data_IF_742709117890
#
_entry.id   IF_742709117890
#
_cell.length_a   1.000
_cell.length_b   1.000
_cell.length_c   1.000
_cell.angle_alpha   90.00
_cell.angle_beta   90.00
_cell.angle_gamma   90.00
#
_symmetry.space_group_name_H-M   'P 1'
#
loop_
_entity.id
_entity.type
_entity.pdbx_description
1 polymer ?
#
# COMPACT_ATOMS: atom_id res chain seq x y z
N UNK A 1 -8.64 0.93 -21.95
CA UNK A 1 -7.78 0.43 -21.21
C UNK A 1 -8.60 -0.41 -20.05
N UNK A 2 -8.13 -1.57 -20.30
CA UNK A 2 -8.90 -2.60 -19.90
C UNK A 2 -8.86 -2.91 -18.11
N UNK A 3 -9.93 -3.49 -17.28
CA UNK A 3 -9.85 -3.17 -15.88
C UNK A 3 -8.72 -3.93 -15.22
N UNK A 4 -8.56 -4.54 -15.61
CA UNK A 4 -6.85 -5.45 -14.70
C UNK A 4 -5.89 -4.52 -14.82
N UNK A 5 -5.45 -3.94 -15.96
CA UNK A 5 -4.55 -3.13 -16.17
C UNK A 5 -4.56 -2.12 -15.22
N UNK A 6 -5.48 -1.35 -15.51
CA UNK A 6 -5.92 0.19 -14.33
C UNK A 6 -5.58 -0.57 -13.22
N UNK A 7 -5.74 -1.61 -12.49
CA UNK A 7 -5.99 -2.08 -10.99
C UNK A 7 -4.40 -2.79 -11.00
N UNK A 8 -3.66 -3.03 -11.42
CA UNK A 8 -2.25 -3.29 -11.78
C UNK A 8 -1.18 -2.32 -11.39
N UNK A 9 -1.64 -1.15 -12.68
CA UNK A 9 -1.21 0.14 -12.52
C UNK A 9 -1.21 0.89 -11.15
N UNK A 10 -2.49 0.54 -10.67
CA UNK A 10 -2.72 1.56 -8.91
C UNK A 10 -2.12 0.86 -7.71
N UNK A 11 -1.99 -0.61 -8.31
CA UNK A 11 -1.07 -1.47 -7.05
C UNK A 11 0.09 -1.22 -7.78
N UNK A 12 0.75 -1.10 -8.28
CA UNK A 12 2.01 -0.34 -8.59
C UNK A 12 2.76 0.40 -8.03
N UNK A 13 1.99 1.85 -8.49
CA UNK A 13 1.74 3.22 -8.02
C UNK A 13 1.93 2.99 -6.64
N UNK A 14 0.99 2.12 -5.67
CA UNK A 14 0.62 2.48 -4.19
C UNK A 14 2.46 1.73 -3.65
N UNK A 15 2.63 0.54 -4.38
CA UNK A 15 4.16 0.18 -3.90
C UNK A 15 5.50 0.68 -4.10
N UNK A 16 5.26 1.98 -5.02
CA UNK A 16 6.10 2.72 -5.29
C UNK A 16 6.22 4.10 -4.55
N UNK A 17 5.12 4.35 -4.46
CA UNK A 17 4.54 5.55 -2.80
C UNK A 17 5.16 5.12 -1.86
N UNK A 18 5.13 3.46 -1.17
CA UNK A 18 5.75 3.30 -0.05
C UNK A 18 7.25 3.81 0.01
N UNK A 19 8.12 4.16 -0.96
CA UNK A 19 9.52 4.38 -0.79
C UNK A 19 9.27 6.27 -0.71
N UNK A 20 8.63 6.46 -1.69
CA UNK A 20 8.25 7.90 -1.21
C UNK A 20 8.14 9.04 -0.02
N UNK A 21 7.36 7.98 0.70
CA UNK A 21 7.03 7.96 1.96
C UNK A 21 8.28 7.94 2.93
N UNK A 22 8.79 7.17 2.44
CA UNK A 22 10.25 6.85 3.32
C UNK A 22 11.35 8.21 2.88
N UNK A 23 11.48 8.38 2.06
CA UNK A 23 12.18 9.52 1.55
C UNK A 23 12.69 10.86 2.21
N UNK A 24 14.59 11.57 2.10
CA UNK A 24 13.96 12.92 2.88
C UNK A 24 13.73 13.03 4.33
N UNK A 25 13.84 12.47 4.94
CA UNK A 25 13.52 13.08 6.53
C UNK A 25 11.89 12.88 6.74
N UNK A 26 11.43 12.47 5.79
CA UNK A 26 9.37 12.10 5.69
C UNK A 26 9.59 11.30 6.96
N UNK A 27 10.12 9.94 7.06
CA UNK A 27 9.89 8.67 8.20
C UNK A 27 10.19 9.41 10.06
N UNK A 28 8.83 9.69 10.59
CA UNK A 28 9.07 10.35 11.85
C UNK A 28 9.40 9.36 13.04
N UNK A 29 9.17 8.26 12.54
CA UNK A 29 9.56 7.33 13.49
C UNK A 29 9.35 5.64 13.08
N UNK A 30 8.89 4.72 13.61
CA UNK A 30 8.81 3.13 13.39
C UNK A 30 7.54 2.86 13.00
N UNK A 31 6.60 3.54 13.36
CA UNK A 31 5.21 3.58 12.85
C UNK A 31 4.97 3.44 11.68
N UNK A 32 5.42 4.38 11.15
CA UNK A 32 5.40 4.77 9.65
C UNK A 32 6.40 4.22 9.31
N UNK A 33 7.70 4.09 9.38
CA UNK A 33 8.61 2.68 8.94
C UNK A 33 7.55 1.84 8.44
N UNK A 34 7.34 1.31 9.77
CA UNK A 34 6.49 -0.01 9.25
C UNK A 34 5.19 0.20 8.53
N UNK A 35 4.03 0.87 8.76
CA UNK A 35 3.45 0.93 8.00
C UNK A 35 3.79 1.51 6.27
N UNK A 36 4.40 1.80 5.96
CA UNK A 36 5.16 2.17 4.65
C UNK A 36 6.07 0.78 4.25
N UNK A 37 6.99 0.50 4.59
CA UNK A 37 7.67 -0.95 4.24
C UNK A 37 7.47 -1.72 4.34
N UNK A 38 6.61 -2.50 5.29
CA UNK A 38 6.21 -3.49 5.70
C UNK A 38 4.43 -4.07 5.46
N UNK A 39 3.71 -3.09 5.64
CA UNK A 39 2.73 -3.13 5.25
C UNK A 39 2.05 -2.99 3.58
N UNK A 40 2.37 -1.55 3.14
CA UNK A 40 2.11 -0.71 2.27
C UNK A 40 2.73 -1.64 1.08
N UNK A 41 3.96 -1.64 1.17
CA UNK A 41 5.07 -2.04 0.01
C UNK A 41 4.68 -3.39 -0.28
N UNK A 42 4.80 -4.42 0.74
CA UNK A 42 4.66 -5.85 0.31
C UNK A 42 2.85 -5.91 0.12
N UNK A 43 1.92 -5.44 0.74
CA UNK A 43 0.39 -5.24 0.73
C UNK A 43 0.26 -5.08 -0.96
N UNK A 44 0.69 -3.82 -1.38
CA UNK A 44 0.54 -3.71 -3.04
C UNK A 44 1.15 -4.62 -4.10
N UNK A 45 2.62 -5.16 -3.55
CA UNK A 45 2.62 -6.10 -4.08
C UNK A 45 2.17 -7.58 -4.47
N UNK A 46 1.69 -8.16 -3.60
CA UNK A 46 0.85 -9.19 -3.44
C UNK A 46 -0.48 -9.06 -4.04
N UNK A 47 -0.85 -7.57 -3.85
CA UNK A 47 -2.17 -7.25 -4.58
C UNK A 47 -1.83 -7.43 -5.84
N UNK A 48 -0.52 -6.58 -6.71
CA UNK A 48 -0.31 -6.44 -8.16
C UNK A 48 -0.09 -7.97 -8.60
N UNK A 49 0.47 -8.89 -7.87
CA UNK A 49 0.90 -10.00 -7.62
C UNK A 49 -0.86 -11.21 -8.42
N UNK A 50 -1.45 -10.81 -6.98
CA UNK A 50 -3.04 -11.35 -7.27
C UNK A 50 -3.85 -10.62 -8.26
N UNK A 51 -4.01 -9.48 -8.57
CA UNK A 51 -4.17 -8.86 -9.92
C UNK A 51 -3.51 -9.60 -11.33
N UNK A 52 -2.90 -10.02 -11.19
CA UNK A 52 -2.23 -10.40 -12.74
C UNK A 52 -2.56 -11.60 -12.63
N UNK A 53 -2.91 -12.16 -11.61
CA UNK A 53 -3.35 -14.23 -11.64
C UNK A 53 -4.54 -14.27 -11.70
N UNK A 54 -5.55 -12.95 -12.07
CA UNK A 54 -6.90 -12.60 -12.03
C UNK A 54 -7.30 -13.51 -10.64
N UNK A 55 -6.91 -13.60 -9.27
CA UNK A 55 -7.92 -14.41 -8.03
C UNK A 55 -8.31 -13.37 -7.59
N UNK A 56 -9.49 -13.16 -7.57
CA UNK A 56 -10.17 -11.78 -6.85
C UNK A 56 -10.24 -11.89 -5.39
N UNK A 57 -9.90 -13.71 -4.70
CA UNK A 57 -10.32 -13.45 -3.00
C UNK A 57 -8.77 -13.26 -2.67
N UNK A 58 -7.55 -13.28 -3.35
CA UNK A 58 -6.27 -13.00 -2.64
C UNK A 58 -6.29 -11.42 -3.16
N UNK A 59 -6.69 -11.16 -4.01
CA UNK A 59 -6.38 -9.41 -4.49
C UNK A 59 -7.43 -9.01 -3.14
N UNK A 60 -8.97 -8.98 -2.95
CA UNK A 60 -9.62 -8.62 -1.88
C UNK A 60 -8.78 -8.68 -0.44
N UNK A 61 -7.91 -9.51 -0.12
CA UNK A 61 -7.52 -10.19 1.11
C UNK A 61 -6.07 -9.15 1.22
N UNK A 62 -5.38 -8.99 -0.14
CA UNK A 62 -3.76 -8.16 -0.17
C UNK A 62 -4.26 -6.48 -0.21
N UNK A 63 -5.49 -6.54 -0.67
CA UNK A 63 -6.47 -4.84 -0.49
C UNK A 63 -6.54 -4.46 0.88
N UNK A 64 -6.98 -5.60 1.55
CA UNK A 64 -7.30 -5.17 3.47
C UNK A 64 -6.26 -4.98 3.46
N UNK A 65 -5.10 -5.71 3.39
CA UNK A 65 -3.63 -5.19 4.38
C UNK A 65 -3.14 -4.48 4.08
N UNK A 66 -3.05 -3.66 2.58
CA UNK A 66 -2.96 -2.09 2.07
C UNK A 66 -3.53 -1.20 2.90
N UNK A 67 -4.53 -1.53 3.11
CA UNK A 67 -5.70 -0.29 3.88
C UNK A 67 -5.27 0.07 5.09
N UNK A 68 -4.72 -1.58 5.83
CA UNK A 68 -4.90 -1.47 7.17
C UNK A 68 -3.20 -0.45 7.70
N UNK A 69 -2.49 -0.24 6.71
CA UNK A 69 -1.56 0.73 6.30
C UNK A 69 -1.69 2.20 6.44
N UNK A 70 -3.00 2.12 5.63
CA UNK A 70 -3.27 3.85 5.74
C UNK A 70 -3.80 4.08 7.26
N UNK A 71 -4.80 3.09 7.54
CA UNK A 71 -5.23 3.31 9.10
C UNK A 71 -4.26 3.23 10.03
N UNK A 72 -3.24 2.53 10.32
CA UNK A 72 -2.30 2.52 11.52
C UNK A 72 -1.32 3.67 11.51
N UNK A 73 -0.82 4.40 9.94
CA UNK A 73 -0.28 5.71 9.73
C UNK A 73 -1.16 6.70 10.30
N UNK A 74 -2.31 6.62 9.84
CA UNK A 74 -3.01 8.09 9.76
C UNK A 74 -3.39 8.19 11.37
N UNK A 75 -3.74 7.28 12.17
CA UNK A 75 -4.65 7.09 13.62
C UNK A 75 -3.61 8.14 14.47
N UNK A 76 -2.02 8.27 13.98
CA UNK A 76 -1.18 8.57 14.82
C UNK A 76 -0.54 9.68 14.12
N UNK A 77 0.06 9.71 13.15
CA UNK A 77 0.39 10.98 12.50
C UNK A 77 -0.75 11.93 11.46
N UNK A 78 -1.76 11.82 11.17
CA UNK A 78 -2.67 12.08 9.92
C UNK A 78 -3.30 13.44 11.18
N UNK A 79 -2.87 15.04 11.17
CA UNK A 79 -3.77 15.95 12.03
C UNK A 79 -5.06 16.01 11.93
N UNK A 80 -5.57 15.78 12.79
CA UNK A 80 -7.20 16.16 12.69
C UNK A 80 -7.76 17.05 13.00
N UNK A 81 -8.17 17.48 12.34
CA UNK A 81 -9.18 18.95 12.16
C UNK A 81 -10.39 19.21 13.39
#
# INVERSE_FOLDING_TARGET
>A
MNSVRKLAVNAAILSESSYVLMADGRCPDGVWATAASETLRIGSAELLKAIKSKNIEAAKRAFSQVTKSCSSCHEIHKKRK
#
